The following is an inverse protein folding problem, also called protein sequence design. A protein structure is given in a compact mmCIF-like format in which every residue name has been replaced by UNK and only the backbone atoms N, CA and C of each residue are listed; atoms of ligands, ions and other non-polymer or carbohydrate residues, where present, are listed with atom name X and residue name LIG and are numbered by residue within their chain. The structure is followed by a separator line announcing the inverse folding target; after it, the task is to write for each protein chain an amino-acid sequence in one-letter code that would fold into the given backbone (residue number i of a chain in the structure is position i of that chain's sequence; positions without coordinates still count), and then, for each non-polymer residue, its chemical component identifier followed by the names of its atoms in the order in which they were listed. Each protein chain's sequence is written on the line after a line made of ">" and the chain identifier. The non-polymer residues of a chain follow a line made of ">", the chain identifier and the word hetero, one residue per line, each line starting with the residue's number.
data_IF_538255632295
#
_entry.id   IF_538255632295
#
_cell.length_a   1.000
_cell.length_b   1.000
_cell.length_c   1.000
_cell.angle_alpha   90.00
_cell.angle_beta   90.00
_cell.angle_gamma   90.00
#
_symmetry.space_group_name_H-M   'P 1'
#
loop_
_entity.id
_entity.type
_entity.pdbx_description
1 polymer ?
#
# COMPACT_ATOMS: atom_id res chain seq x y z
N UNK A 1 -1.95 33.23 0.56
CA UNK A 1 -3.05 33.30 -0.36
C UNK A 1 -3.96 32.46 -0.93
N UNK A 2 -4.90 32.78 -1.25
CA UNK A 2 -5.80 31.97 -2.14
C UNK A 2 -6.77 31.11 -1.52
N UNK A 3 -7.60 31.73 -1.01
CA UNK A 3 -9.30 31.59 -0.09
C UNK A 3 -10.45 30.59 -0.93
N UNK A 4 -10.49 29.33 -1.13
CA UNK A 4 -11.69 28.74 -1.48
C UNK A 4 -12.98 29.44 -0.93
N UNK A 5 -14.02 29.96 -1.86
CA UNK A 5 -15.15 30.86 -1.32
C UNK A 5 -15.94 29.96 -0.99
N UNK A 6 -16.94 29.73 0.14
CA UNK A 6 -18.17 28.81 0.37
C UNK A 6 -19.04 29.35 -0.48
N UNK A 7 -19.73 28.47 -1.33
CA UNK A 7 -21.12 28.45 -1.64
C UNK A 7 -22.51 27.51 -1.08
N UNK A 8 -23.20 29.32 -0.47
CA UNK A 8 -24.43 29.18 0.29
C UNK A 8 -25.18 28.65 -0.39
N UNK A 9 -25.57 27.30 -0.58
CA UNK A 9 -27.19 26.88 -0.71
C UNK A 9 -28.48 27.44 0.27
N UNK A 10 -29.22 28.31 -0.12
CA UNK A 10 -30.29 28.70 0.42
C UNK A 10 -31.12 27.69 0.54
N UNK A 11 -31.52 26.95 1.55
CA UNK A 11 -32.62 25.97 1.60
C UNK A 11 -33.85 26.61 2.26
N UNK A 12 -35.01 26.61 1.78
CA UNK A 12 -35.93 26.95 2.18
C UNK A 12 -37.25 25.84 3.24
N UNK A 13 -37.07 25.70 4.40
CA UNK A 13 -37.93 25.58 5.03
C UNK A 13 -38.66 23.57 4.97
N UNK A 14 -38.52 23.01 5.74
CA UNK A 14 -39.71 22.77 6.81
C UNK A 14 -38.96 21.31 7.71
N UNK A 15 -39.86 20.69 8.40
CA UNK A 15 -39.01 20.49 9.75
C UNK A 15 -38.62 18.85 9.63
N UNK A 16 -37.76 18.74 10.36
CA UNK A 16 -37.50 17.19 10.64
C UNK A 16 -36.27 16.66 11.74
N UNK A 17 -37.22 16.36 13.12
CA UNK A 17 -36.11 16.22 14.28
C UNK A 17 -35.46 15.13 13.57
N UNK A 18 -34.44 15.39 12.99
CA UNK A 18 -33.34 13.96 13.44
C UNK A 18 -31.61 14.65 12.98
N UNK A 19 -30.64 14.06 13.95
CA UNK A 19 -29.54 13.86 13.60
C UNK A 19 -28.17 14.78 14.53
N UNK A 20 -28.43 14.64 15.63
CA UNK A 20 -27.23 15.06 16.46
C UNK A 20 -26.64 14.42 16.95
N UNK A 21 -27.28 13.49 17.19
CA UNK A 21 -26.35 11.66 17.47
C UNK A 21 -25.16 11.51 16.87
N UNK A 22 -25.77 11.21 15.51
CA UNK A 22 -24.30 10.85 14.64
C UNK A 22 -23.58 11.51 14.15
N UNK A 23 -23.24 12.70 14.50
CA UNK A 23 -22.05 13.90 14.38
C UNK A 23 -21.51 13.69 15.42
N UNK A 24 -22.34 13.41 16.78
CA UNK A 24 -21.22 12.83 17.89
C UNK A 24 -20.58 11.69 18.13
N UNK A 25 -20.96 10.96 17.16
CA UNK A 25 -20.46 9.47 17.08
C UNK A 25 -19.15 9.74 16.12
N UNK A 26 -19.42 10.20 15.12
CA UNK A 26 -18.26 10.52 14.18
C UNK A 26 -17.28 10.94 14.73
N UNK A 27 -17.42 12.24 15.81
CA UNK A 27 -16.29 13.19 16.07
C UNK A 27 -15.43 12.42 17.83
N UNK A 28 -16.45 11.67 18.11
CA UNK A 28 -16.22 10.65 19.51
C UNK A 28 -15.06 9.53 18.62
N UNK A 29 -15.68 8.73 17.36
CA UNK A 29 -14.90 7.87 16.88
C UNK A 29 -13.40 8.21 16.35
N UNK A 30 -13.76 9.33 15.43
CA UNK A 30 -12.32 10.22 14.99
C UNK A 30 -11.57 10.56 16.04
N UNK A 31 -11.54 11.32 17.01
CA UNK A 31 -10.63 11.50 18.24
C UNK A 31 -10.16 10.10 18.57
N UNK A 32 -11.09 8.93 19.04
CA UNK A 32 -10.71 8.08 19.60
C UNK A 32 -9.00 7.41 18.45
N UNK A 33 -9.89 7.50 17.39
CA UNK A 33 -8.80 6.62 15.96
C UNK A 33 -7.39 7.66 16.27
N UNK A 34 -7.75 9.16 16.17
CA UNK A 34 -6.44 9.82 16.44
C UNK A 34 -5.49 9.45 17.87
N UNK A 35 -6.24 9.20 18.49
CA UNK A 35 -5.38 9.30 20.18
C UNK A 35 -4.94 7.61 19.30
N UNK A 36 -5.09 6.27 19.33
CA UNK A 36 -4.85 5.38 18.73
C UNK A 36 -3.78 5.37 17.72
N UNK A 37 -3.47 5.95 16.93
CA UNK A 37 -2.87 6.57 15.92
C UNK A 37 -1.66 7.24 16.47
N UNK A 38 -1.98 8.23 17.33
CA UNK A 38 -0.44 9.17 18.02
C UNK A 38 0.27 7.68 18.91
N UNK A 39 -0.62 7.06 20.02
CA UNK A 39 -0.17 6.04 20.41
C UNK A 39 0.79 5.13 20.01
N UNK A 40 0.45 4.71 18.67
CA UNK A 40 1.06 3.79 17.87
C UNK A 40 2.97 4.53 17.27
N UNK A 41 2.50 5.62 17.00
CA UNK A 41 3.36 6.72 16.54
C UNK A 41 4.07 6.99 17.81
N UNK A 42 3.88 7.11 18.54
CA UNK A 42 4.98 6.92 19.72
C UNK A 42 5.37 5.71 20.36
N UNK A 43 5.00 4.22 20.07
CA UNK A 43 5.44 3.49 20.29
C UNK A 43 6.56 3.11 19.80
N UNK A 44 6.55 3.43 18.33
CA UNK A 44 7.57 2.67 17.27
C UNK A 44 8.46 3.55 17.60
N UNK A 45 8.33 5.00 17.55
CA UNK A 45 9.35 6.00 17.34
C UNK A 45 9.91 6.15 19.04
N UNK A 46 9.10 5.69 20.16
CA UNK A 46 10.03 5.87 21.07
C UNK A 46 11.12 4.34 21.28
N UNK A 47 10.78 3.56 20.03
CA UNK A 47 11.80 2.23 19.69
C UNK A 47 12.90 2.79 19.12
N UNK A 48 12.81 3.50 18.29
CA UNK A 48 13.53 4.13 17.16
C UNK A 48 14.14 4.80 17.58
N UNK A 49 13.78 6.00 18.83
CA UNK A 49 14.84 6.74 19.45
C UNK A 49 15.52 6.18 20.34
N UNK A 50 15.27 4.91 20.71
CA UNK A 50 16.32 4.29 21.81
C UNK A 50 17.28 3.32 21.20
N UNK A 51 17.17 3.35 20.31
CA UNK A 51 18.36 2.58 19.33
C UNK A 51 19.14 3.99 18.11
N UNK A 52 18.64 4.86 17.82
CA UNK A 52 19.34 6.20 17.70
C UNK A 52 20.13 6.54 18.66
N UNK A 53 19.68 6.56 20.38
CA UNK A 53 20.68 6.79 21.27
C UNK A 53 21.63 5.67 21.49
N UNK A 54 21.52 4.56 21.56
CA UNK A 54 22.48 3.56 21.20
C UNK A 54 23.74 3.95 20.36
N UNK A 55 23.14 3.75 18.95
CA UNK A 55 23.98 3.97 18.13
C UNK A 55 24.44 5.00 17.48
N UNK A 56 23.98 6.21 17.12
CA UNK A 56 24.23 7.26 17.25
C UNK A 56 24.79 8.19 18.11
N UNK A 57 24.48 7.78 19.00
CA UNK A 57 25.35 8.68 20.59
C UNK A 57 23.95 9.91 21.14
N UNK A 58 24.17 10.01 22.61
CA UNK A 58 23.67 11.03 23.01
C UNK A 58 23.36 12.61 22.19
N UNK A 59 24.60 12.92 21.81
CA UNK A 59 24.80 14.11 20.86
C UNK A 59 24.01 14.49 19.99
N UNK A 60 24.06 13.29 18.81
CA UNK A 60 22.88 13.54 17.76
C UNK A 60 21.37 13.05 18.27
N UNK A 61 21.26 12.27 19.34
CA UNK A 61 19.78 12.15 19.64
C UNK A 61 19.20 13.82 20.43
N UNK A 62 20.29 14.48 21.10
CA UNK A 62 19.71 15.51 21.66
C UNK A 62 19.79 16.63 20.67
N UNK A 63 20.51 16.72 20.01
CA UNK A 63 20.11 17.92 18.39
C UNK A 63 18.90 17.08 17.47
N UNK A 64 18.71 16.01 17.14
CA UNK A 64 17.33 15.59 16.85
C UNK A 64 16.23 15.97 17.49
N UNK A 65 15.89 15.65 18.89
CA UNK A 65 15.01 16.11 19.64
C UNK A 65 14.53 17.61 19.80
N UNK A 66 15.91 18.40 19.76
CA UNK A 66 15.47 19.93 19.64
C UNK A 66 15.87 20.30 18.67
N UNK A 67 15.99 19.66 16.75
CA UNK A 67 14.85 20.38 15.90
C UNK A 67 13.82 20.10 15.75
N UNK A 68 13.20 18.36 16.41
CA UNK A 68 11.44 18.41 16.63
C UNK A 68 11.09 19.19 17.04
N UNK A 69 11.44 19.68 18.24
CA UNK A 69 10.77 20.45 19.45
C UNK A 69 10.41 21.93 18.80
N UNK A 70 11.72 22.77 18.28
CA UNK A 70 11.43 23.82 17.34
C UNK A 70 10.90 23.82 16.20
N UNK A 71 10.83 23.00 15.70
CA UNK A 71 9.72 22.59 14.24
C UNK A 71 8.17 22.26 14.44
N UNK A 72 7.79 22.17 15.98
CA UNK A 72 6.47 22.32 16.72
C UNK A 72 6.18 23.61 16.81
N UNK A 73 7.13 24.24 17.83
CA UNK A 73 6.58 25.63 17.97
C UNK A 73 6.44 26.59 17.22
N UNK A 74 7.52 26.21 16.05
CA UNK A 74 7.29 27.13 15.09
C UNK A 74 6.21 26.89 13.83
N UNK A 75 5.81 25.75 13.75
CA UNK A 75 3.98 25.39 13.63
C UNK A 75 3.26 25.93 14.07
N UNK A 76 3.04 26.04 15.60
CA UNK A 76 1.83 26.35 16.22
C UNK A 76 1.67 28.10 16.01
N UNK A 77 3.07 28.72 16.65
CA UNK A 77 2.87 30.31 16.75
C UNK A 77 3.61 31.25 15.96
N UNK A 78 3.80 30.51 14.73
CA UNK A 78 4.41 31.07 13.99
C UNK A 78 5.77 31.82 14.27
N UNK A 79 6.51 31.17 15.32
CA UNK A 79 7.74 32.36 16.09
C UNK A 79 8.86 32.22 14.97
N UNK A 80 9.24 33.49 14.69
CA UNK A 80 10.55 33.75 14.39
C UNK A 80 11.80 33.40 15.12
N UNK A 81 11.75 33.74 16.70
CA UNK A 81 13.53 33.04 17.05
C UNK A 81 13.73 31.57 17.04
N UNK A 82 12.19 30.56 17.33
CA UNK A 82 12.42 29.24 17.25
C UNK A 82 12.88 29.03 15.62
N UNK A 83 12.70 29.32 14.63
CA UNK A 83 12.90 29.52 13.28
C UNK A 83 14.48 29.96 13.09
N UNK A 84 14.71 30.78 13.61
CA UNK A 84 16.07 31.32 13.67
C UNK A 84 17.04 30.10 14.83
N UNK A 85 16.74 30.19 15.74
CA UNK A 85 17.70 29.29 16.07
C UNK A 85 17.64 27.75 15.74
N UNK A 86 16.41 27.30 14.82
CA UNK A 86 16.64 26.35 13.89
C UNK A 86 17.28 26.07 13.19
N UNK A 87 17.57 27.19 12.63
CA UNK A 87 18.26 27.51 11.10
C UNK A 87 19.68 27.30 11.68
N UNK A 88 20.19 28.14 12.98
CA UNK A 88 21.40 27.88 13.16
C UNK A 88 21.78 26.41 13.73
N UNK A 89 21.08 26.01 14.31
CA UNK A 89 21.06 24.85 14.69
C UNK A 89 22.23 23.61 13.79
N UNK A 90 20.81 23.68 12.41
CA UNK A 90 21.18 23.31 11.24
C UNK A 90 22.26 23.52 10.60
N UNK A 91 22.66 24.79 10.61
CA UNK A 91 23.97 25.48 10.30
C UNK A 91 25.30 25.21 10.66
N UNK A 92 25.50 24.71 12.06
CA UNK A 92 26.81 23.70 12.50
C UNK A 92 26.59 22.42 13.05
N UNK A 93 25.47 21.94 12.09
CA UNK A 93 25.35 20.52 11.94
C UNK A 93 26.83 20.11 11.03
N UNK A 94 27.81 19.09 11.31
CA UNK A 94 28.59 18.22 10.77
C UNK A 94 27.96 17.25 9.24
N UNK A 95 28.54 17.31 8.37
CA UNK A 95 28.06 15.93 7.56
C UNK A 95 27.95 14.92 8.04
N UNK A 96 28.46 14.20 9.23
CA UNK A 96 28.19 13.28 9.05
C UNK A 96 26.59 13.02 10.43
N UNK A 97 26.87 14.04 11.85
CA UNK A 97 25.54 14.51 11.80
C UNK A 97 24.15 15.23 11.22
N UNK A 98 24.32 15.59 9.76
CA UNK A 98 23.32 15.87 9.34
C UNK A 98 22.81 14.73 8.58
N UNK A 99 23.62 13.70 8.31
CA UNK A 99 22.64 12.81 7.48
C UNK A 99 22.25 11.58 8.52
N UNK A 100 22.74 11.20 9.94
CA UNK A 100 22.49 10.64 10.61
C UNK A 100 20.82 11.49 11.12
N UNK A 101 20.73 12.72 11.13
CA UNK A 101 19.87 13.56 11.23
C UNK A 101 18.48 13.60 10.28
N UNK A 102 18.56 13.67 9.46
CA UNK A 102 17.92 13.43 8.06
C UNK A 102 18.00 11.40 7.72
N UNK A 103 18.22 10.51 8.00
CA UNK A 103 18.11 9.40 8.13
C UNK A 103 17.14 9.33 9.21
N UNK A 104 17.31 9.60 10.63
CA UNK A 104 16.39 9.63 11.83
C UNK A 104 14.96 10.09 11.00
N UNK A 105 14.49 11.08 10.67
CA UNK A 105 13.49 11.93 10.20
C UNK A 105 12.39 11.22 8.65
N UNK A 106 13.74 10.52 8.39
CA UNK A 106 13.31 9.82 6.89
C UNK A 106 12.62 8.57 7.71
N UNK A 107 13.18 7.95 8.34
CA UNK A 107 12.26 6.66 9.15
C UNK A 107 11.19 7.66 10.01
N UNK A 108 11.31 8.01 10.66
CA UNK A 108 10.14 8.33 11.69
C UNK A 108 9.22 8.59 10.64
N UNK A 109 9.19 9.64 9.55
CA UNK A 109 8.07 9.49 8.68
C UNK A 109 7.84 8.50 7.85
N UNK A 110 8.31 7.66 7.80
CA UNK A 110 8.03 6.25 7.06
C UNK A 110 7.26 5.17 8.11
N UNK A 111 7.73 5.27 9.30
CA UNK A 111 6.92 4.63 10.77
C UNK A 111 5.68 5.29 10.87
N UNK A 112 5.65 6.65 10.48
CA UNK A 112 4.42 7.67 10.67
C UNK A 112 3.22 7.18 9.43
N UNK A 113 3.87 7.00 8.63
CA UNK A 113 3.12 6.40 7.15
C UNK A 113 2.41 4.89 7.99
N UNK A 114 3.44 4.32 7.96
CA UNK A 114 3.00 3.06 8.32
C UNK A 114 1.72 3.14 9.24
N UNK A 115 2.00 3.59 10.82
CA UNK A 115 1.01 3.80 11.74
C UNK A 115 -0.74 4.23 10.58
N UNK A 116 -0.20 4.98 10.10
CA UNK A 116 -1.19 5.56 9.51
C UNK A 116 -2.30 5.03 8.44
N UNK A 117 -0.87 4.15 7.82
CA UNK A 117 -1.70 2.81 7.01
C UNK A 117 -2.37 2.11 8.06
N UNK A 118 -2.32 1.50 8.88
CA UNK A 118 -2.60 0.47 9.82
C UNK A 118 -4.05 0.77 10.29
N UNK A 119 -3.83 2.10 10.68
CA UNK A 119 -5.52 2.75 11.38
C UNK A 119 -5.75 3.07 9.85
N UNK A 120 -5.78 3.34 9.10
CA UNK A 120 -7.04 3.42 7.95
C UNK A 120 -7.40 1.74 7.73
N UNK A 121 -6.51 0.89 7.93
CA UNK A 121 -7.36 -0.87 7.50
C UNK A 121 -7.72 -0.96 8.94
N UNK A 122 -7.77 -0.61 9.73
CA UNK A 122 -8.37 -1.49 10.83
C UNK A 122 -9.93 -0.02 11.37
N UNK A 123 -10.01 1.31 10.88
CA UNK A 123 -11.00 1.84 10.27
C UNK A 123 -12.21 1.06 9.46
N UNK A 124 -11.65 0.54 8.35
CA UNK A 124 -12.05 0.07 7.13
C UNK A 124 -12.42 -1.11 7.59
N UNK A 125 -12.38 -1.71 8.46
CA UNK A 125 -12.71 -3.28 9.24
C UNK A 125 -13.56 -2.95 10.88
N UNK A 126 -13.71 -1.65 11.12
CA UNK A 126 -14.61 -1.04 12.30
C UNK A 126 -15.67 -0.57 11.72
N UNK A 127 -15.36 -0.16 10.78
CA UNK A 127 -17.00 0.36 10.05
C UNK A 127 -17.97 -0.49 9.33
N UNK A 128 -18.15 -1.48 9.92
CA UNK A 128 -19.30 -2.83 9.31
C UNK A 128 -18.73 -3.01 7.88
N UNK A 129 -19.83 -2.68 7.21
CA UNK A 129 -19.61 -2.66 5.26
C UNK A 129 -19.01 -1.21 5.17
N UNK A 130 -17.91 -1.28 4.34
CA UNK A 130 -17.50 -0.01 4.49
C UNK A 130 -18.36 0.65 3.43
N UNK A 131 -18.25 2.06 3.25
CA UNK A 131 -18.88 3.04 1.94
C UNK A 131 -18.47 2.70 0.96
N UNK A 132 -17.32 2.32 0.60
CA UNK A 132 -16.33 2.07 -1.08
C UNK A 132 -16.54 0.17 -0.76
N UNK A 133 -17.58 -0.68 -0.52
CA UNK A 133 -17.60 -2.10 -0.44
C UNK A 133 -18.47 -2.64 -1.71
N UNK A 134 -17.80 -3.80 -1.98
CA UNK A 134 -18.53 -4.70 -2.71
C UNK A 134 -19.90 -5.20 -2.56
N UNK A 135 -20.57 -5.39 -1.41
CA UNK A 135 -21.63 -5.68 -0.52
C UNK A 135 -22.05 -4.13 -0.86
N UNK A 136 -21.74 -2.93 -0.64
CA UNK A 136 -22.51 -1.75 -0.68
C UNK A 136 -22.69 -1.47 -2.08
N UNK A 137 -22.10 -1.44 -3.10
CA UNK A 137 -21.91 -1.55 -4.54
C UNK A 137 -23.30 -2.01 -4.77
N UNK A 138 -23.36 -3.64 -4.60
CA UNK A 138 -24.42 -4.15 -5.13
C UNK A 138 -25.75 -3.95 -4.39
N UNK A 139 -25.82 -3.24 -3.63
CA UNK A 139 -26.85 -2.83 -2.60
C UNK A 139 -27.55 -1.55 -3.28
N UNK A 140 -26.38 -0.98 -3.80
CA UNK A 140 -27.14 0.58 -4.29
C UNK A 140 -27.21 -0.20 -6.05
N UNK A 141 -26.92 -0.90 -6.52
CA UNK A 141 -26.90 -1.40 -7.72
C UNK A 141 -28.66 -1.80 -7.60
N UNK A 142 -29.08 -2.76 -6.60
CA UNK A 142 -30.62 -3.26 -6.22
C UNK A 142 -31.23 -2.03 -6.18
N UNK A 143 -30.70 -1.16 -5.00
CA UNK A 143 -31.87 0.25 -4.60
C UNK A 143 -31.93 1.52 -5.96
N UNK A 144 -30.95 1.43 -6.92
CA UNK A 144 -31.21 1.69 -8.28
C UNK A 144 -31.89 0.66 -9.10
N UNK A 145 -32.33 -0.34 -8.95
CA UNK A 145 -33.34 -1.27 -9.66
C UNK A 145 -32.42 -1.35 -11.32
N UNK A 146 -31.25 -2.06 -10.99
CA UNK A 146 -30.40 -2.31 -12.11
C UNK A 146 -30.79 -4.17 -11.98
N UNK A 147 -31.33 -4.61 -13.36
CA UNK A 147 -31.80 -5.31 -13.23
C UNK A 147 -30.41 -6.66 -14.34
N UNK A 148 -30.26 -7.92 -13.09
CA UNK A 148 -29.77 -8.87 -13.36
C UNK A 148 -28.82 -9.26 -14.96
N UNK A 149 -29.51 -9.02 -15.60
CA UNK A 149 -29.23 -9.04 -17.50
C UNK A 149 -28.67 -7.81 -17.55
N UNK A 150 -28.36 -6.68 -17.15
CA UNK A 150 -28.22 -5.50 -17.46
C UNK A 150 -26.80 -5.44 -16.66
N UNK A 151 -26.63 -6.00 -15.50
CA UNK A 151 -25.36 -6.19 -14.70
C UNK A 151 -24.67 -7.22 -15.38
N UNK A 152 -25.31 -8.12 -15.93
CA UNK A 152 -24.48 -9.40 -17.05
C UNK A 152 -23.57 -9.27 -18.00
N UNK A 153 -24.78 -8.04 -18.61
CA UNK A 153 -23.88 -7.84 -19.64
C UNK A 153 -22.69 -6.50 -19.41
N UNK A 154 -23.07 -6.01 -18.46
CA UNK A 154 -21.74 -5.35 -17.71
C UNK A 154 -20.50 -6.04 -17.74
N UNK A 155 -20.68 -6.94 -16.76
CA UNK A 155 -19.49 -7.89 -16.16
C UNK A 155 -19.23 -8.37 -17.44
N UNK A 156 -19.80 -8.61 -18.42
CA UNK A 156 -19.26 -9.82 -19.61
C UNK A 156 -18.71 -8.52 -20.57
N UNK A 157 -18.46 -7.11 -20.57
CA UNK A 157 -17.90 -6.38 -21.10
C UNK A 157 -16.52 -5.17 -20.66
N UNK A 158 -16.74 -5.62 -19.43
CA UNK A 158 -16.02 -4.79 -17.72
C UNK A 158 -14.76 -5.29 -18.29
N UNK A 159 -13.91 -3.89 -18.47
CA UNK A 159 -12.19 -4.45 -18.20
C UNK A 159 -11.62 -2.99 -17.46
N UNK A 160 -10.68 -3.40 -16.76
CA UNK A 160 -9.73 -2.58 -15.10
C UNK A 160 -8.88 -3.27 -15.48
N UNK A 161 -7.71 -2.15 -15.97
CA UNK A 161 -6.33 -2.25 -16.08
C UNK A 161 -5.48 -0.97 -15.44
N UNK A 162 -5.37 -1.04 -14.05
CA UNK A 162 -4.51 -0.50 -13.59
C UNK A 162 -2.82 -0.98 -13.80
N UNK A 163 -2.04 0.01 -14.49
CA UNK A 163 -1.03 0.04 -15.14
C UNK A 163 0.18 0.94 -14.07
N UNK A 164 1.29 0.33 -13.74
CA UNK A 164 2.14 0.54 -12.58
C UNK A 164 3.36 1.29 -13.72
N UNK A 165 3.78 2.40 -12.74
CA UNK A 165 4.43 3.74 -14.10
C UNK A 165 5.94 3.35 -12.60
N UNK A 166 6.90 3.67 -13.17
CA UNK A 166 8.04 4.22 -12.23
C UNK A 166 7.66 5.22 -11.74
N UNK A 167 8.10 5.77 -9.89
CA UNK A 167 8.04 6.78 -9.61
C UNK A 167 9.21 7.69 -9.69
N UNK A 168 9.51 9.06 -10.42
CA UNK A 168 10.72 9.28 -10.50
C UNK A 168 11.33 9.92 -9.58
N UNK A 169 10.38 9.98 -8.14
CA UNK A 169 11.61 10.36 -7.12
C UNK A 169 11.68 10.03 -5.88
N UNK A 170 10.45 8.09 -5.85
CA UNK A 170 9.78 8.10 -5.00
C UNK A 170 10.45 6.34 -4.85
N UNK A 171 11.33 5.39 -5.83
CA UNK A 171 11.41 4.07 -5.82
C UNK A 171 12.90 3.91 -4.47
N UNK A 172 11.56 3.64 -3.46
CA UNK A 172 12.26 3.36 -2.46
C UNK A 172 13.05 1.90 -2.46
N UNK A 173 14.17 1.54 -2.29
CA UNK A 173 14.84 0.73 -1.85
C UNK A 173 14.21 -0.54 -1.71
N UNK A 174 13.77 -1.88 -2.32
CA UNK A 174 13.60 -3.11 -1.92
C UNK A 174 13.66 -3.88 -1.13
N UNK A 175 14.93 -3.03 -0.54
CA UNK A 175 15.51 -3.56 1.31
C UNK A 175 14.70 -2.96 2.37
N UNK A 176 14.68 -1.81 2.28
CA UNK A 176 14.01 -0.17 3.17
C UNK A 176 12.66 -0.81 2.89
N UNK A 177 11.52 -1.24 1.97
CA UNK A 177 10.56 -1.82 1.59
C UNK A 177 10.07 -3.34 2.69
N UNK A 178 11.24 -3.95 2.32
CA UNK A 178 11.28 -5.39 2.78
C UNK A 178 11.55 -5.38 4.43
N UNK A 179 12.02 -4.10 5.23
CA UNK A 179 11.71 -3.83 6.55
C UNK A 179 11.11 -3.21 7.66
N UNK A 180 10.26 -2.22 6.32
CA UNK A 180 9.30 -1.52 7.02
C UNK A 180 8.33 -2.59 7.12
N UNK A 181 7.88 -3.14 5.96
CA UNK A 181 7.22 -4.52 6.01
C UNK A 181 7.31 -5.99 7.27
N UNK A 182 8.79 -5.90 7.68
CA UNK A 182 8.61 -6.47 8.67
C UNK A 182 8.42 -5.86 10.30
N UNK A 183 8.73 -4.56 10.49
CA UNK A 183 8.05 -3.75 11.19
C UNK A 183 6.52 -4.20 11.26
N UNK A 184 6.29 -3.67 10.45
CA UNK A 184 5.00 -4.16 10.25
C UNK A 184 4.19 -5.49 10.88
N UNK A 185 4.95 -6.60 10.40
CA UNK A 185 4.66 -7.88 11.46
C UNK A 185 4.67 -7.68 12.38
N UNK A 186 5.69 -7.41 13.00
CA UNK A 186 6.19 -7.49 14.23
C UNK A 186 6.05 -6.20 15.09
N UNK A 187 5.10 -5.73 15.16
CA UNK A 187 4.78 -4.25 15.35
C UNK A 187 4.84 -4.40 17.13
N UNK A 188 4.51 -5.40 17.86
CA UNK A 188 4.13 -4.99 19.06
C UNK A 188 5.80 -5.53 19.87
N UNK A 189 6.61 -6.07 18.96
CA UNK A 189 7.92 -6.03 19.32
C UNK A 189 8.84 -6.17 17.78
N UNK A 190 9.39 -4.56 17.72
CA UNK A 190 10.02 -4.04 16.18
C UNK A 190 11.31 -3.93 16.48
N UNK A 191 11.91 -4.09 17.81
CA UNK A 191 13.39 -3.69 17.63
C UNK A 191 14.48 -4.55 17.11
N UNK A 192 14.06 -5.38 16.98
CA UNK A 192 14.79 -6.36 15.59
C UNK A 192 14.95 -5.37 14.04
N UNK A 193 13.59 -5.55 13.79
CA UNK A 193 13.23 -4.65 12.67
C UNK A 193 13.85 -3.90 12.36
N UNK A 194 13.54 -2.48 13.36
CA UNK A 194 14.16 -1.24 13.34
C UNK A 194 15.57 -1.33 13.45
N UNK A 195 16.13 -2.07 14.05
CA UNK A 195 17.53 -2.18 13.88
C UNK A 195 17.90 -1.95 12.43
N UNK A 196 17.40 -3.24 12.30
CA UNK A 196 17.74 -3.57 10.19
C UNK A 196 17.21 -2.44 9.26
N UNK A 197 16.03 -2.05 9.79
CA UNK A 197 15.79 -0.52 8.74
C UNK A 197 16.81 0.25 9.63
N UNK A 198 17.41 1.06 10.85
CA UNK A 198 17.95 1.78 11.20
C UNK A 198 19.21 1.95 9.99
N UNK A 199 20.16 0.26 9.98
CA UNK A 199 21.21 0.12 8.92
C UNK A 199 21.01 -0.08 7.69
N UNK A 200 19.75 -0.07 7.23
CA UNK A 200 19.26 -0.11 5.62
C UNK A 200 19.30 1.31 5.09
N UNK A 201 20.39 1.34 4.30
CA UNK A 201 20.80 2.76 3.82
C UNK A 201 19.37 3.38 2.88
N UNK A 202 18.75 4.58 2.89
CA UNK A 202 17.91 4.60 2.03
C UNK A 202 17.98 5.57 0.96
N UNK A 203 19.51 6.36 1.30
CA UNK A 203 19.83 7.25 0.21
C UNK A 203 20.99 6.86 -0.78
N UNK A 204 20.46 6.58 -2.20
CA UNK A 204 21.80 5.94 -3.19
C UNK A 204 22.21 6.74 -3.09
N UNK A 205 24.06 6.36 -3.77
CA UNK A 205 24.76 7.19 -4.24
C UNK A 205 24.73 7.45 -5.79
N UNK A 206 24.22 6.73 -6.51
CA UNK A 206 23.41 6.51 -8.18
C UNK A 206 22.03 6.88 -8.19
N UNK A 207 21.87 7.13 -9.20
CA UNK A 207 20.44 7.40 -9.66
C UNK A 207 19.97 6.11 -10.11
N UNK A 208 18.43 5.81 -9.27
CA UNK A 208 18.03 4.34 -10.21
C UNK A 208 18.28 4.39 -11.36
N UNK A 209 18.94 2.88 -11.53
CA UNK A 209 18.65 2.21 -12.58
C UNK A 209 17.51 2.03 -13.72
N UNK A 210 16.88 1.75 -14.53
CA UNK A 210 16.06 1.07 -15.16
C UNK A 210 16.01 -0.38 -14.69
N UNK A 211 16.82 -1.23 -14.12
CA UNK A 211 16.84 -2.30 -13.72
C UNK A 211 16.24 -2.31 -12.07
N UNK A 212 16.66 -1.26 -10.91
CA UNK A 212 16.06 -1.12 -9.97
C UNK A 212 14.17 -0.87 -9.61
N UNK A 213 14.28 -0.09 -10.89
CA UNK A 213 12.70 0.37 -10.97
C UNK A 213 11.62 -0.88 -10.72
N UNK A 214 12.32 -1.91 -12.43
CA UNK A 214 11.66 -3.29 -12.63
C UNK A 214 11.61 -4.13 -11.35
N UNK A 215 12.88 -4.13 -10.19
CA UNK A 215 12.88 -5.05 -9.00
C UNK A 215 11.60 -4.73 -8.13
N UNK A 216 11.37 -2.87 -8.16
CA UNK A 216 10.67 -2.45 -7.14
C UNK A 216 9.46 -2.87 -7.66
N UNK A 217 9.11 -2.49 -9.16
CA UNK A 217 7.98 -3.04 -9.31
C UNK A 217 7.43 -4.53 -9.31
N UNK A 218 8.53 -5.18 -9.74
CA UNK A 218 8.17 -6.85 -9.12
C UNK A 218 7.93 -7.16 -8.00
N UNK A 219 8.35 -6.91 -6.94
CA UNK A 219 8.91 -6.45 -5.43
C UNK A 219 7.12 -6.33 -5.14
N UNK A 220 6.26 -5.63 -5.61
CA UNK A 220 4.59 -5.47 -5.41
C UNK A 220 3.99 -6.70 -5.74
N UNK A 221 4.25 -7.29 -7.16
CA UNK A 221 3.43 -8.05 -7.35
C UNK A 221 3.57 -9.46 -6.90
N UNK A 222 5.17 -9.72 -6.39
CA UNK A 222 5.45 -11.09 -5.44
C UNK A 222 4.61 -10.72 -4.12
N UNK A 223 4.12 -9.58 -3.35
CA UNK A 223 4.57 -9.64 -2.04
C UNK A 223 2.51 -9.06 -2.14
N UNK A 224 2.08 -8.60 -2.78
CA UNK A 224 0.34 -7.80 -2.33
C UNK A 224 -0.20 -8.35 -3.99
N UNK A 225 -0.10 -7.87 -5.17
CA UNK A 225 -0.77 -7.46 -5.84
C UNK A 225 -1.94 -9.11 -6.47
N UNK A 226 -0.90 -10.44 -6.32
CA UNK A 226 -1.26 -11.41 -6.64
C UNK A 226 -1.97 -12.22 -5.50
N UNK A 227 -1.61 -12.29 -4.56
CA UNK A 227 -2.70 -12.54 -3.28
C UNK A 227 -4.15 -11.61 -3.46
N UNK A 228 -3.76 -10.29 -3.75
CA UNK A 228 -5.14 -9.28 -3.39
C UNK A 228 -5.87 -8.82 -4.33
N UNK A 229 -5.49 -10.18 -5.74
CA UNK A 229 -6.30 -9.94 -6.86
C UNK A 229 -7.34 -11.53 -6.52
N UNK A 230 -6.48 -12.39 -6.19
CA UNK A 230 -7.43 -13.52 -6.16
C UNK A 230 -8.04 -13.07 -4.24
N UNK A 231 -7.88 -12.80 -3.43
CA UNK A 231 -8.80 -12.10 -2.44
C UNK A 231 -9.74 -11.53 -3.27
N UNK A 232 -9.36 -10.32 -3.94
CA UNK A 232 -10.84 -9.46 -4.55
C UNK A 232 -11.79 -10.00 -5.21
N UNK A 233 -11.16 -11.02 -6.23
CA UNK A 233 -12.20 -12.18 -6.53
C UNK A 233 -12.78 -12.93 -6.06
N UNK A 234 -12.56 -13.28 -5.20
CA UNK A 234 -12.88 -14.64 -3.92
C UNK A 234 -13.95 -13.26 -3.43
N UNK A 235 -13.86 -12.25 -3.17
CA UNK A 235 -14.85 -11.25 -2.40
C UNK A 235 -15.71 -10.71 -3.02
N UNK A 236 -15.62 -10.58 -4.61
CA UNK A 236 -16.71 -10.19 -5.39
C UNK A 236 -17.33 -11.09 -5.84
N UNK A 237 -17.11 -12.23 -6.25
CA UNK A 237 -18.10 -13.61 -6.57
C UNK A 237 -19.07 -13.69 -5.45
N UNK A 238 -18.16 -13.84 -4.30
CA UNK A 238 -19.08 -14.17 -2.98
C UNK A 238 -20.48 -12.94 -2.91
N UNK A 239 -19.98 -12.01 -3.27
CA UNK A 239 -21.08 -10.32 -2.46
C UNK A 239 -22.19 -10.28 -3.38
N UNK A 240 -21.45 -10.85 -5.06
CA UNK A 240 -22.34 -10.77 -6.31
C UNK A 240 -23.38 -12.16 -5.88
N UNK A 241 -22.76 -13.37 -5.53
CA UNK A 241 -23.79 -14.48 -5.74
C UNK A 241 -25.04 -14.28 -4.61
N UNK A 242 -24.47 -13.54 -3.53
CA UNK A 242 -25.21 -13.26 -2.34
C UNK A 242 -26.60 -12.14 -2.66
N UNK A 243 -26.03 -11.28 -3.44
CA UNK A 243 -27.00 -10.48 -4.16
C UNK A 243 -27.81 -10.66 -5.08
N UNK A 244 -27.10 -10.66 -6.34
CA UNK A 244 -27.58 -10.99 -8.11
C UNK A 244 -27.11 -12.65 -8.11
N UNK A 245 -27.68 -13.61 -7.17
CA UNK A 245 -27.51 -15.21 -7.34
C UNK A 245 -27.82 -15.59 -9.00
N UNK A 246 -28.57 -14.99 -10.15
CA UNK A 246 -28.42 -15.48 -11.56
C UNK A 246 -27.51 -14.68 -12.16
N UNK A 247 -26.50 -13.92 -11.71
CA UNK A 247 -25.34 -13.05 -12.52
C UNK A 247 -24.11 -13.73 -11.88
N UNK A 248 -23.44 -13.93 -13.13
CA UNK A 248 -22.09 -15.04 -12.69
C UNK A 248 -20.84 -14.38 -13.42
N UNK A 249 -20.10 -13.90 -13.32
CA UNK A 249 -18.57 -13.48 -13.22
C UNK A 249 -17.86 -14.25 -14.61
N UNK A 250 -17.87 -14.43 -15.86
CA UNK A 250 -17.58 -15.62 -16.97
C UNK A 250 -16.18 -15.01 -17.28
N UNK A 251 -15.48 -14.36 -16.70
CA UNK A 251 -14.38 -13.93 -17.37
C UNK A 251 -13.50 -12.85 -15.74
N UNK A 252 -12.31 -12.61 -16.10
CA UNK A 252 -11.46 -11.77 -15.17
C UNK A 252 -11.81 -10.01 -16.08
N UNK A 253 -11.91 -9.34 -15.56
CA UNK A 253 -12.02 -8.16 -15.75
C UNK A 253 -11.29 -7.17 -14.96
N UNK A 254 -10.26 -7.67 -14.31
CA UNK A 254 -9.28 -6.84 -13.23
C UNK A 254 -8.02 -7.60 -13.69
N UNK A 255 -7.05 -6.71 -14.71
CA UNK A 255 -5.49 -6.84 -14.62
C UNK A 255 -4.98 -6.15 -14.36
N UNK A 256 -3.50 -6.52 -14.60
CA UNK A 256 -2.50 -5.89 -14.14
C UNK A 256 -1.49 -5.38 -15.47
N UNK A 257 -1.25 -4.27 -15.71
CA UNK A 257 0.15 -3.56 -16.33
C UNK A 257 0.82 -3.04 -15.98
N UNK A 258 2.40 -2.93 -16.76
CA UNK A 258 3.57 -2.29 -16.10
C UNK A 258 4.15 -1.37 -17.11
N UNK A 259 4.24 -0.54 -17.16
CA UNK A 259 5.28 0.50 -18.09
C UNK A 259 6.93 0.14 -17.57
N UNK A 260 6.81 -0.09 -16.28
CA UNK A 260 8.42 -0.03 -15.97
C UNK A 260 9.29 -1.13 -16.68
N UNK A 261 9.94 -0.78 -17.23
CA UNK A 261 11.36 -1.25 -17.99
C UNK A 261 11.04 -1.24 -19.32
N UNK A 262 9.34 -0.92 -19.58
CA UNK A 262 8.58 -1.30 -21.27
C UNK A 262 8.76 -0.30 -21.71
N UNK A 263 8.53 1.37 -21.16
CA UNK A 263 8.39 2.12 -21.65
C UNK A 263 9.42 3.42 -21.96
N UNK A 264 10.30 3.47 -22.75
CA UNK A 264 11.20 4.31 -23.68
C UNK A 264 11.06 5.42 -23.97
N UNK A 265 9.76 5.99 -24.21
CA UNK A 265 9.62 7.15 -24.58
C UNK A 265 10.38 8.47 -23.55
N UNK A 266 11.15 9.16 -24.43
CA UNK A 266 12.51 10.58 -23.30
C UNK A 266 13.70 9.32 -22.71
N UNK A 267 13.48 8.29 -22.53
CA UNK A 267 14.40 7.35 -21.11
C UNK A 267 15.48 6.35 -22.45
N UNK A 268 16.51 7.17 -22.68
CA UNK A 268 17.50 5.75 -23.50
C UNK A 268 18.06 5.12 -22.68
N UNK A 269 17.58 4.69 -21.23
CA UNK A 269 18.03 3.75 -20.44
C UNK A 269 17.48 3.01 -20.81
N UNK A 270 16.22 3.18 -21.12
CA UNK A 270 15.36 1.88 -21.23
C UNK A 270 15.74 0.94 -22.50
N UNK A 271 16.65 0.15 -22.57
CA UNK A 271 17.33 -0.98 -23.81
C UNK A 271 16.46 -2.32 -23.86
N UNK A 272 16.35 -2.17 -25.60
CA UNK A 272 15.85 -3.88 -25.53
C UNK A 272 16.22 -4.96 -24.22
N UNK A 273 17.42 -5.12 -24.12
CA UNK A 273 17.61 -5.75 -23.04
C UNK A 273 17.00 -5.69 -21.57
N UNK A 274 17.19 -4.39 -21.09
CA UNK A 274 16.07 -4.12 -20.29
C UNK A 274 14.48 -4.74 -20.30
N UNK A 275 13.89 -4.26 -21.17
CA UNK A 275 12.68 -4.77 -21.62
C UNK A 275 12.41 -6.33 -21.83
N UNK A 276 13.73 -7.25 -22.18
CA UNK A 276 13.21 -8.41 -22.32
C UNK A 276 13.69 -9.51 -20.80
N UNK A 277 14.44 -8.51 -20.21
CA UNK A 277 14.85 -9.12 -18.47
C UNK A 277 13.49 -8.55 -18.11
N UNK A 278 13.07 -7.40 -17.87
CA UNK A 278 11.66 -7.07 -17.28
C UNK A 278 10.62 -8.15 -17.34
N UNK A 279 10.26 -8.33 -18.64
CA UNK A 279 9.48 -9.85 -19.12
C UNK A 279 9.77 -10.58 -18.40
N UNK A 280 11.04 -11.34 -18.26
CA UNK A 280 11.43 -12.94 -17.73
C UNK A 280 11.44 -12.92 -16.28
N UNK A 281 11.90 -11.64 -15.20
CA UNK A 281 11.14 -11.33 -13.92
C UNK A 281 9.88 -11.38 -13.91
N UNK A 282 8.99 -10.91 -14.37
CA UNK A 282 7.53 -10.43 -14.74
C UNK A 282 7.00 -12.70 -14.56
N UNK A 283 7.32 -12.79 -15.06
CA UNK A 283 7.22 -14.53 -15.70
C UNK A 283 8.29 -15.18 -14.76
N UNK A 284 9.15 -15.28 -14.15
CA UNK A 284 9.50 -15.82 -13.01
C UNK A 284 8.84 -15.05 -11.67
N UNK A 285 8.41 -14.11 -11.18
CA UNK A 285 7.52 -14.07 -10.34
C UNK A 285 5.90 -14.45 -10.40
N UNK A 286 5.70 -14.53 -11.44
CA UNK A 286 4.06 -15.17 -11.81
C UNK A 286 4.44 -17.06 -11.56
N UNK A 287 5.52 -17.32 -12.13
CA UNK A 287 5.63 -18.35 -11.81
C UNK A 287 6.04 -19.09 -10.66
N UNK A 288 6.95 -18.20 -9.84
CA UNK A 288 6.85 -19.11 -8.37
C UNK A 288 5.58 -18.73 -7.39
N UNK A 289 4.94 -17.68 -7.86
CA UNK A 289 4.06 -17.53 -7.03
C UNK A 289 2.68 -18.82 -7.20
N UNK A 290 2.64 -19.35 -8.60
CA UNK A 290 1.64 -19.90 -8.85
C UNK A 290 2.50 -21.59 -8.55
N UNK A 291 3.62 -21.71 -8.43
CA UNK A 291 4.07 -23.34 -7.67
C UNK A 291 3.64 -23.22 -6.58
N UNK A 292 3.51 -22.16 -5.54
CA UNK A 292 4.06 -21.91 -4.25
C UNK A 292 2.50 -22.15 -4.34
N UNK A 293 1.19 -21.58 -4.37
CA UNK A 293 -0.44 -21.93 -4.37
C UNK A 293 -0.42 -23.21 -4.68
N UNK A 294 0.13 -24.53 -5.85
CA UNK A 294 -0.15 -25.53 -6.15
C UNK A 294 0.43 -26.35 -5.06
N UNK A 295 1.73 -25.65 -4.47
CA UNK A 295 2.10 -26.35 -3.15
C UNK A 295 1.04 -26.46 -2.17
N UNK A 296 0.43 -24.98 -1.86
CA UNK A 296 -0.36 -25.67 -0.85
C UNK A 296 -1.56 -26.18 -1.34
N UNK A 297 -2.10 -26.32 -2.35
CA UNK A 297 -2.83 -26.93 -2.86
C UNK A 297 -2.68 -28.32 -2.83
N UNK A 298 -1.92 -28.78 -3.14
CA UNK A 298 -1.41 -30.13 -3.02
C UNK A 298 -1.49 -30.98 -1.41
N UNK A 299 -1.40 -29.86 -0.74
CA UNK A 299 -1.43 -30.24 0.65
C UNK A 299 -2.49 -30.28 1.73
N UNK A 300 -3.32 -30.02 0.72
CA UNK A 300 -4.79 -29.85 0.93
C UNK A 300 -5.85 -30.72 0.33
N UNK A 301 -5.42 -30.85 -0.59
CA UNK A 301 -6.04 -32.08 -1.41
C UNK A 301 -5.61 -33.16 -1.09
N UNK A 302 -6.21 -34.50 0.02
CA UNK A 302 -5.93 -35.69 0.70
C UNK A 302 -7.04 -36.83 0.10
N UNK A 303 -7.74 -36.26 -0.69
CA UNK A 303 -8.63 -37.18 -1.49
C UNK A 303 -7.80 -38.59 -1.65
N UNK A 304 -9.05 -39.53 -0.93
CA UNK A 304 -8.33 -41.05 -1.67
C UNK A 304 -8.96 -41.36 -3.11
N UNK A 305 -10.39 -40.97 -3.42
CA UNK A 305 -10.62 -41.24 -4.68
C UNK A 305 -11.47 -40.14 -5.57
N UNK A 306 -10.74 -40.22 -7.25
CA UNK A 306 -11.15 -39.33 -7.98
C UNK A 306 -12.68 -39.75 -8.43
N UNK A 307 -13.01 -38.45 -8.40
CA UNK A 307 -14.48 -38.58 -8.81
C UNK A 307 -14.40 -39.17 -10.24
N UNK A 308 -15.24 -39.72 -10.65
CA UNK A 308 -15.32 -41.03 -11.29
C UNK A 308 -15.24 -40.03 -12.83
N UNK A 309 -15.08 -38.27 -12.97
CA UNK A 309 -14.80 -37.92 -14.25
C UNK A 309 -13.34 -37.53 -14.46
N UNK A 310 -12.80 -38.11 -13.31
CA UNK A 310 -10.86 -37.64 -13.46
C UNK A 310 -10.40 -38.45 -13.83
N UNK A 311 -10.78 -39.78 -14.38
CA UNK A 311 -10.11 -40.80 -14.79
C UNK A 311 -9.41 -40.54 -16.31
N UNK A 312 -9.70 -39.51 -16.81
CA UNK A 312 -9.33 -39.12 -18.43
C UNK A 312 -8.12 -38.13 -18.41
N UNK A 313 -7.27 -37.70 -18.07
CA UNK A 313 -6.27 -36.50 -17.99
C UNK A 313 -4.91 -36.99 -17.54
N UNK A 314 -4.77 -38.17 -17.35
CA UNK A 314 -2.79 -38.18 -16.82
C UNK A 314 -2.46 -38.72 -17.57
N UNK A 315 -2.73 -38.20 -19.29
CA UNK A 315 -1.37 -38.07 -20.06
C UNK A 315 -1.13 -36.22 -19.96
N UNK A 316 0.26 -35.90 -19.96
CA UNK A 316 0.63 -34.36 -20.21
C UNK A 316 0.50 -34.84 -21.73
N UNK A 317 -0.33 -33.49 -21.92
CA UNK A 317 -0.98 -32.97 -23.68
C UNK A 317 0.72 -32.13 -23.62
N UNK A 318 1.03 -32.76 -24.48
CA UNK A 318 2.35 -32.28 -25.67
C UNK A 318 1.59 -30.34 -25.85
N UNK A 319 0.74 -30.35 -25.63
CA UNK A 319 0.32 -28.61 -26.01
C UNK A 319 0.91 -27.56 -24.69
N UNK A 320 1.95 -27.42 -24.65
CA UNK A 320 2.52 -26.18 -24.06
C UNK A 320 3.27 -26.37 -25.41
N UNK A 321 2.42 -24.80 -25.93
CA UNK A 321 2.82 -24.13 -27.13
C UNK A 321 3.80 -23.55 -26.48
N UNK A 322 5.10 -23.33 -26.80
CA UNK A 322 6.07 -22.80 -26.39
C UNK A 322 5.47 -21.21 -26.72
N UNK A 323 5.80 -19.91 -26.23
CA UNK A 323 5.65 -18.54 -26.04
C UNK A 323 6.68 -18.41 -27.19
N UNK A 324 6.67 -18.56 -28.56
CA UNK A 324 7.44 -17.98 -29.84
C UNK A 324 7.29 -16.66 -29.87
N UNK A 325 8.56 -16.32 -29.16
CA UNK A 325 8.73 -14.77 -29.37
C UNK A 325 8.74 -14.36 -30.90
N UNK A 326 8.06 -14.08 -32.05
CA UNK A 326 8.04 -13.55 -33.03
C UNK A 326 9.00 -11.87 -32.98
#
# INVERSE_FOLDING_TARGET
>A
MGYFQNLSARDRGSGSTRCCCFAGKRAYNSALTRDSINQEIEHLTGHLDAIIREQAGDLVFHRLDQIRRLSATTRHHGDRVSLQAKRTLINHLSVAEAYQIAHAFSLFFQLTNLCEERARVRHLQAEGVPAMSLRHLFQELKEAGVHAENLQHCLDELEIQPVFTAHPTEAKRRAVLAQIWRVAERFDDPDEALEALWHTEEVRERRVGPFQEVENAVFYFERTIFDTAANFYAAFDAELAAQYPTVKRRRHFLTFASWVGGDRDGNPFVTPEISRTTAQWHACAARDFYERQCALLLQGITHTSPPSRLTARNEPSDAITAFELN
#
